data_IF_046799272560
#
_entry.id   IF_046799272560
#
_cell.length_a   1.000
_cell.length_b   1.000
_cell.length_c   1.000
_cell.angle_alpha   90.00
_cell.angle_beta   90.00
_cell.angle_gamma   90.00
#
_symmetry.space_group_name_H-M   'P 1'
#
loop_
_entity.id
_entity.type
_entity.pdbx_description
1 polymer ?
#
# COMPACT_ATOMS: atom_id res chain seq x y z
N UNK A 1 1.05 9.83 -15.31
CA UNK A 1 1.94 11.13 -14.87
C UNK A 1 1.37 11.78 -15.81
N UNK A 2 1.09 11.32 -17.44
CA UNK A 2 0.67 12.05 -18.32
C UNK A 2 -1.10 12.11 -18.20
N UNK A 3 -1.51 11.64 -17.74
CA UNK A 3 -3.08 11.79 -16.97
C UNK A 3 -3.46 12.87 -16.61
N UNK A 4 -2.10 13.21 -15.36
CA UNK A 4 -2.38 14.75 -14.40
C UNK A 4 -1.28 15.73 -15.16
N UNK A 5 -1.31 15.80 -16.72
CA UNK A 5 -0.58 17.09 -17.11
C UNK A 5 1.30 16.88 -17.03
N UNK A 6 1.42 15.76 -16.80
CA UNK A 6 2.85 16.03 -16.41
C UNK A 6 3.61 15.67 -17.76
N UNK A 7 4.06 15.93 -18.51
CA UNK A 7 5.02 14.93 -19.79
C UNK A 7 5.95 14.99 -19.48
N UNK A 8 6.32 13.65 -19.41
CA UNK A 8 7.65 12.66 -19.55
C UNK A 8 8.15 12.73 -21.13
N UNK A 9 7.37 13.10 -22.26
CA UNK A 9 7.84 12.21 -23.53
C UNK A 9 9.23 12.82 -23.77
N UNK A 10 9.98 12.36 -24.14
CA UNK A 10 11.51 12.84 -24.57
C UNK A 10 12.52 12.71 -23.84
N UNK A 11 11.85 13.01 -22.18
CA UNK A 11 12.67 12.86 -20.71
C UNK A 11 13.35 11.39 -20.69
N UNK A 12 12.95 10.46 -21.00
CA UNK A 12 13.15 9.12 -20.59
C UNK A 12 13.27 8.27 -21.69
N UNK A 13 14.02 7.12 -22.08
CA UNK A 13 14.73 5.77 -22.08
C UNK A 13 13.27 4.82 -21.63
N UNK A 14 12.16 4.91 -22.13
CA UNK A 14 10.91 3.69 -21.36
C UNK A 14 11.78 2.32 -21.74
N UNK A 15 12.41 1.98 -22.28
CA UNK A 15 12.86 0.88 -22.73
C UNK A 15 13.81 0.53 -21.55
N UNK A 16 14.59 1.54 -20.74
CA UNK A 16 15.85 1.04 -19.76
C UNK A 16 15.39 1.62 -18.58
N UNK A 17 14.14 0.86 -17.88
CA UNK A 17 13.94 1.32 -16.36
C UNK A 17 15.04 0.80 -15.83
N UNK A 18 16.25 2.01 -15.20
CA UNK A 18 17.37 1.65 -14.36
C UNK A 18 16.97 2.97 -12.99
N UNK A 19 17.70 2.81 -11.70
CA UNK A 19 17.14 3.28 -10.91
C UNK A 19 17.34 4.63 -11.23
N UNK A 20 18.38 5.02 -12.21
CA UNK A 20 18.95 6.58 -12.41
C UNK A 20 17.55 7.36 -12.79
N UNK A 21 16.59 6.61 -13.72
CA UNK A 21 15.94 7.03 -14.00
C UNK A 21 14.73 7.23 -13.29
N UNK A 22 14.24 6.11 -12.37
CA UNK A 22 13.62 6.52 -11.24
C UNK A 22 13.82 7.60 -10.62
N UNK A 23 15.00 7.57 -10.26
CA UNK A 23 15.43 8.80 -9.37
C UNK A 23 15.65 10.29 -10.28
N UNK A 24 15.63 10.22 -11.48
CA UNK A 24 15.07 11.22 -12.03
C UNK A 24 13.71 11.95 -12.31
N UNK A 25 12.68 10.97 -12.43
CA UNK A 25 11.20 10.93 -12.29
C UNK A 25 10.79 11.38 -11.71
N UNK A 26 11.47 11.15 -9.86
CA UNK A 26 11.37 11.24 -8.37
C UNK A 26 11.55 12.92 -8.42
N UNK A 27 13.10 13.25 -9.00
CA UNK A 27 13.37 14.57 -8.55
C UNK A 27 12.46 15.93 -9.04
N UNK A 28 11.80 15.30 -10.17
CA UNK A 28 11.18 16.35 -11.68
C UNK A 28 9.53 16.31 -10.83
N UNK A 29 9.29 15.30 -10.32
CA UNK A 29 7.76 15.35 -9.28
C UNK A 29 8.07 15.98 -7.88
N UNK A 30 9.50 16.48 -7.48
CA UNK A 30 9.13 17.16 -6.46
C UNK A 30 9.18 18.59 -6.46
N UNK A 31 7.86 18.95 -5.14
CA UNK A 31 7.55 19.92 -5.00
C UNK A 31 6.76 20.51 -5.59
N UNK A 32 6.05 19.40 -7.07
CA UNK A 32 4.49 19.41 -7.51
C UNK A 32 3.16 19.05 -7.06
N UNK A 33 2.25 19.48 -6.90
CA UNK A 33 0.83 19.92 -6.01
C UNK A 33 0.77 18.46 -5.91
N UNK A 34 0.42 17.19 -6.72
CA UNK A 34 0.25 16.25 -6.84
C UNK A 34 1.53 15.10 -6.65
N UNK A 35 3.00 15.56 -5.94
CA UNK A 35 4.09 14.29 -5.32
C UNK A 35 3.23 13.09 -4.82
N UNK A 36 2.86 13.28 -3.95
CA UNK A 36 2.81 11.90 -3.39
C UNK A 36 1.76 10.57 -3.83
N UNK A 37 0.88 11.19 -4.93
CA UNK A 37 0.24 10.64 -6.15
C UNK A 37 1.69 9.61 -6.44
N UNK A 38 1.76 10.65 -7.56
CA UNK A 38 2.77 10.62 -8.24
C UNK A 38 4.14 9.45 -8.10
N UNK A 39 4.50 9.75 -6.62
CA UNK A 39 5.82 8.76 -5.97
C UNK A 39 5.10 7.76 -5.39
N UNK A 40 3.85 7.42 -5.19
CA UNK A 40 3.04 6.26 -4.70
C UNK A 40 2.31 5.37 -6.03
N UNK A 41 2.08 5.85 -7.08
CA UNK A 41 2.21 5.22 -8.03
C UNK A 41 3.70 4.53 -8.87
N UNK A 42 4.56 5.32 -8.98
CA UNK A 42 5.78 4.96 -9.02
C UNK A 42 6.44 4.22 -8.32
N UNK A 43 6.12 3.84 -6.82
CA UNK A 43 6.76 2.99 -6.24
C UNK A 43 5.52 1.41 -6.01
N UNK A 44 4.60 1.73 -6.49
CA UNK A 44 2.93 0.71 -7.16
C UNK A 44 3.80 -0.08 -8.29
N UNK A 45 4.19 0.64 -8.91
CA UNK A 45 4.66 0.11 -10.49
C UNK A 45 6.27 -1.03 -10.14
N UNK A 46 6.74 -0.65 -8.93
CA UNK A 46 7.98 -1.44 -9.06
C UNK A 46 7.56 -2.88 -8.61
N UNK A 47 9.10 -3.85 -9.59
CA UNK A 47 8.65 -5.47 -8.90
C UNK A 47 8.85 -5.88 -7.77
N UNK A 48 7.98 -6.43 -6.64
CA UNK A 48 8.73 -6.92 -5.01
C UNK A 48 10.13 -7.85 -5.57
N UNK A 49 10.70 -6.99 -4.42
CA UNK A 49 12.20 -8.49 -4.37
C UNK A 49 11.50 -9.54 -4.61
N UNK A 50 12.54 -10.59 -5.13
CA UNK A 50 12.43 -11.85 -4.85
C UNK A 50 14.31 -12.59 -4.36
N UNK A 51 14.18 -13.62 -3.76
CA UNK A 51 15.39 -14.46 -4.07
C UNK A 51 15.79 -15.32 -5.57
N UNK A 52 17.01 -14.93 -5.60
CA UNK A 52 17.04 -15.68 -6.91
C UNK A 52 18.67 -16.01 -6.65
N UNK A 53 19.13 -17.21 -7.60
CA UNK A 53 20.27 -17.92 -7.35
C UNK A 53 21.48 -17.02 -8.50
N UNK A 54 20.80 -16.16 -9.31
CA UNK A 54 21.42 -15.02 -9.99
C UNK A 54 22.23 -14.34 -9.43
N UNK A 55 22.81 -13.46 -9.67
CA UNK A 55 23.07 -12.59 -9.74
C UNK A 55 22.52 -10.98 -10.73
N UNK A 56 21.31 -10.77 -10.01
CA UNK A 56 20.31 -9.87 -10.70
C UNK A 56 20.67 -7.89 -10.17
N UNK A 57 21.28 -8.34 -8.94
CA UNK A 57 21.39 -6.89 -8.54
C UNK A 57 20.27 -6.68 -7.91
N UNK A 58 19.83 -5.17 -7.23
CA UNK A 58 18.93 -5.09 -6.10
C UNK A 58 18.59 -3.50 -6.50
N UNK A 59 17.35 -3.91 -7.14
CA UNK A 59 16.74 -2.70 -7.79
C UNK A 59 16.64 -1.43 -6.43
N UNK A 60 16.30 -1.63 -5.38
CA UNK A 60 15.60 -0.95 -4.68
C UNK A 60 16.92 -0.11 -3.71
N UNK A 61 17.82 -1.19 -3.90
CA UNK A 61 19.30 -0.62 -3.07
C UNK A 61 20.24 0.40 -4.37
N UNK A 62 19.95 -0.11 -5.28
CA UNK A 62 20.77 0.70 -6.35
C UNK A 62 21.58 0.15 -7.03
N UNK A 63 21.90 -1.58 -6.18
CA UNK A 63 22.76 -2.12 -6.96
C UNK A 63 22.65 -3.18 -8.21
N UNK A 64 23.66 -2.89 -9.35
CA UNK A 64 23.59 -3.66 -10.37
C UNK A 64 24.06 -5.08 -10.36
N UNK A 65 23.55 -5.94 -10.83
CA UNK A 65 23.86 -7.06 -11.58
C UNK A 65 25.90 -7.36 -11.61
N UNK A 66 26.58 -8.35 -10.59
CA UNK A 66 27.23 -8.22 -10.43
C UNK A 66 28.40 -7.49 -10.29
N UNK A 67 28.02 -5.48 -9.98
CA UNK A 67 28.85 -5.10 -9.17
C UNK A 67 28.88 -5.19 -7.65
N UNK A 68 27.58 -5.43 -7.01
CA UNK A 68 27.88 -5.62 -5.83
C UNK A 68 26.57 -6.70 -5.28
N UNK A 69 26.37 -7.92 -5.32
CA UNK A 69 25.51 -8.19 -4.91
C UNK A 69 24.66 -8.67 -3.72
N UNK A 70 23.73 -8.44 -3.52
CA UNK A 70 23.09 -8.36 -1.97
C UNK A 70 22.30 -9.48 -1.43
N UNK A 71 22.58 -10.47 -0.29
CA UNK A 71 22.11 -11.17 0.13
C UNK A 71 21.46 -10.43 1.86
N UNK A 72 20.50 -11.02 2.22
CA UNK A 72 20.33 -11.63 3.75
C UNK A 72 21.00 -12.61 4.08
N UNK A 73 21.78 -11.53 5.55
CA UNK A 73 22.83 -12.87 5.97
C UNK A 73 22.57 -13.12 7.70
N UNK A 74 21.78 -11.47 8.38
CA UNK A 74 22.06 -11.56 9.77
C UNK A 74 20.82 -11.93 10.82
N UNK A 75 19.54 -12.74 10.02
CA UNK A 75 18.77 -13.27 10.65
C UNK A 75 18.54 -14.60 10.14
N UNK A 76 19.32 -15.76 10.58
CA UNK A 76 19.26 -17.36 9.97
C UNK A 76 17.71 -17.93 10.80
N UNK A 77 17.44 -17.40 12.20
CA UNK A 77 16.44 -18.54 13.01
C UNK A 77 15.11 -17.76 11.96
N UNK A 78 14.77 -16.88 11.32
CA UNK A 78 13.12 -16.61 10.68
C UNK A 78 13.68 -16.51 9.43
N UNK A 79 14.86 -16.34 8.74
CA UNK A 79 15.13 -16.67 7.35
C UNK A 79 15.60 -17.82 6.93
N UNK A 80 15.48 -18.22 5.89
CA UNK A 80 15.86 -19.35 5.79
C UNK A 80 16.94 -18.87 4.23
N UNK A 81 16.97 -18.33 3.68
CA UNK A 81 17.92 -17.77 2.87
C UNK A 81 19.33 -17.34 3.45
N UNK A 82 19.13 -16.51 4.82
CA UNK A 82 20.31 -16.29 5.54
C UNK A 82 20.88 -17.34 6.16
N UNK A 83 20.20 -18.75 6.31
CA UNK A 83 20.99 -20.18 6.94
C UNK A 83 21.80 -20.81 5.72
N UNK A 84 20.87 -20.64 4.83
CA UNK A 84 21.72 -21.07 3.05
C UNK A 84 22.80 -20.40 2.62
N UNK A 85 23.00 -18.97 3.01
CA UNK A 85 24.17 -18.30 2.85
C UNK A 85 25.27 -18.78 3.41
N UNK A 86 25.17 -19.10 5.67
CA UNK A 86 25.66 -19.48 5.77
C UNK A 86 26.37 -20.72 5.71
N UNK A 87 25.62 -21.76 5.11
CA UNK A 87 25.35 -23.20 4.70
C UNK A 87 26.63 -23.08 3.59
N UNK A 88 26.61 -22.17 2.46
CA UNK A 88 27.48 -21.93 1.30
C UNK A 88 28.53 -21.58 1.98
N UNK A 89 28.47 -20.67 2.45
CA UNK A 89 29.74 -19.73 3.26
C UNK A 89 30.82 -21.39 3.90
N UNK A 90 29.98 -21.47 4.72
CA UNK A 90 30.48 -22.97 5.57
C UNK A 90 31.54 -23.70 4.39
N UNK A 91 30.83 -24.23 3.17
CA UNK A 91 31.04 -25.50 2.10
C UNK A 91 31.91 -24.77 1.50
N UNK A 92 31.83 -23.53 0.89
CA UNK A 92 32.67 -23.35 -0.24
C UNK A 92 34.13 -22.30 0.32
N UNK A 93 33.76 -21.68 1.45
CA UNK A 93 34.59 -20.75 2.20
C UNK A 93 36.13 -21.28 3.27
N UNK A 94 35.07 -21.69 3.95
CA UNK A 94 35.80 -22.71 5.07
C UNK A 94 36.71 -23.88 4.90
N UNK A 95 35.52 -24.97 4.57
CA UNK A 95 35.72 -26.15 3.90
C UNK A 95 36.48 -26.68 2.64
N UNK A 96 36.32 -25.18 1.82
CA UNK A 96 36.84 -25.48 0.19
C UNK A 96 36.43 -26.12 -0.56
N UNK A 97 35.40 -27.05 -0.17
CA UNK A 97 34.82 -28.15 -1.20
C UNK A 97 34.35 -27.36 -2.20
N UNK A 98 34.93 -27.39 -3.11
CA UNK A 98 34.98 -27.19 -4.91
C UNK A 98 34.47 -27.98 -5.51
N UNK A 99 34.42 -29.26 -5.08
CA UNK A 99 33.98 -30.52 -6.09
C UNK A 99 32.70 -30.29 -7.02
N UNK A 100 32.98 -30.95 -8.07
CA UNK A 100 31.90 -30.64 -9.03
C UNK A 100 31.00 -30.96 -8.67
N UNK A 101 30.12 -32.09 -7.40
CA UNK A 101 29.46 -32.83 -7.13
C UNK A 101 28.51 -31.79 -6.24
N UNK A 102 29.46 -31.04 -5.74
CA UNK A 102 28.56 -30.06 -4.43
C UNK A 102 28.57 -28.85 -5.35
N UNK A 103 28.90 -28.50 -6.62
CA UNK A 103 28.47 -27.21 -7.28
C UNK A 103 27.12 -27.04 -7.81
N UNK A 104 27.12 -28.43 -8.41
CA UNK A 104 25.97 -29.02 -9.19
C UNK A 104 25.25 -29.45 -8.17
N UNK A 105 24.99 -29.54 -6.98
CA UNK A 105 24.47 -29.76 -6.05
C UNK A 105 23.65 -28.20 -5.96
N UNK A 106 24.40 -27.67 -5.15
CA UNK A 106 23.54 -26.41 -5.25
C UNK A 106 23.12 -25.29 -6.07
N UNK A 107 23.49 -25.61 -7.80
CA UNK A 107 22.99 -24.80 -8.49
C UNK A 107 21.39 -25.23 -8.57
N UNK A 108 21.29 -26.80 -8.56
CA UNK A 108 20.18 -27.14 -9.00
C UNK A 108 19.20 -26.77 -7.65
N UNK A 109 19.64 -26.98 -6.17
CA UNK A 109 18.85 -27.23 -5.27
C UNK A 109 18.84 -25.27 -5.22
N UNK A 110 19.27 -24.25 -5.35
CA UNK A 110 19.24 -22.83 -5.42
C UNK A 110 17.91 -22.23 -6.36
N UNK A 111 17.85 -23.18 -7.51
CA UNK A 111 17.39 -22.53 -8.58
C UNK A 111 15.81 -22.71 -7.78
N UNK A 112 15.24 -24.43 -7.12
CA UNK A 112 14.04 -24.57 -6.51
C UNK A 112 14.05 -23.53 -5.50
N UNK A 113 14.60 -23.69 -4.54
CA UNK A 113 14.96 -23.21 -2.53
C UNK A 113 14.25 -21.67 -3.33
N UNK A 114 15.10 -20.52 -4.19
CA UNK A 114 14.67 -19.63 -4.32
C UNK A 114 13.39 -18.61 -4.34
N UNK A 115 12.61 -20.05 -5.62
CA UNK A 115 11.20 -19.50 -5.91
C UNK A 115 10.29 -20.09 -4.50
N UNK A 116 11.08 -21.25 -3.60
CA UNK A 116 9.64 -21.84 -2.61
C UNK A 116 9.95 -20.64 -1.44
N UNK A 117 11.33 -20.02 -0.96
CA UNK A 117 11.37 -19.35 -0.42
C UNK A 117 10.99 -17.74 -0.19
N UNK A 118 10.65 -16.89 -1.52
CA UNK A 118 10.19 -16.12 -1.96
C UNK A 118 8.46 -16.27 -2.26
N UNK A 119 8.00 -16.92 -2.00
CA UNK A 119 6.67 -17.59 -2.01
C UNK A 119 6.72 -17.16 -0.65
N UNK A 120 6.94 -18.24 0.57
CA UNK A 120 6.98 -18.12 1.90
C UNK A 120 7.18 -17.09 2.60
N UNK A 121 7.79 -15.41 2.08
CA UNK A 121 7.81 -15.00 2.35
C UNK A 121 6.99 -13.91 1.88
N UNK A 122 6.25 -14.08 1.02
CA UNK A 122 4.99 -13.55 0.46
C UNK A 122 3.84 -14.07 1.28
N UNK A 123 3.70 -15.06 1.72
CA UNK A 123 2.92 -15.67 2.12
C UNK A 123 2.75 -15.34 3.67
N UNK A 124 4.29 -15.00 4.52
CA UNK A 124 4.44 -14.13 5.66
C UNK A 124 3.92 -12.87 5.94
N UNK A 125 4.23 -12.26 5.11
CA UNK A 125 3.64 -11.08 5.01
C UNK A 125 2.27 -10.63 4.81
N UNK A 126 1.21 -11.15 3.62
CA UNK A 126 0.12 -11.23 3.80
C UNK A 126 -0.27 -12.04 4.88
N UNK A 127 0.08 -13.08 5.57
CA UNK A 127 -0.15 -13.09 7.10
C UNK A 127 -0.57 -12.14 8.00
N UNK A 128 1.19 -11.21 8.18
CA UNK A 128 1.19 -10.03 8.89
C UNK A 128 -0.05 -8.86 8.53
N UNK A 129 -0.25 -8.65 7.65
CA UNK A 129 -1.37 -7.26 7.04
C UNK A 129 -2.50 -8.09 7.52
N UNK A 130 -2.82 -9.37 7.02
CA UNK A 130 -4.26 -10.03 7.49
C UNK A 130 -4.70 -9.81 9.13
N UNK A 131 -3.55 -9.81 10.03
CA UNK A 131 -3.36 -9.94 11.48
C UNK A 131 -3.70 -8.69 11.92
N UNK A 132 -3.25 -7.59 10.65
CA UNK A 132 -2.98 -6.06 11.78
C UNK A 132 -4.72 -5.49 11.51
N UNK A 133 -5.11 -6.00 9.74
CA UNK A 133 -6.35 -5.68 9.88
C UNK A 133 -7.36 -6.17 10.48
N UNK A 134 -7.20 -7.69 11.42
CA UNK A 134 -8.26 -8.16 11.76
C UNK A 134 -8.05 -7.12 13.33
N UNK A 135 -6.70 -7.01 13.64
CA UNK A 135 -6.66 -6.04 15.22
C UNK A 135 -7.24 -4.89 14.82
N UNK A 136 -7.17 -3.89 13.71
CA UNK A 136 -7.72 -3.05 13.18
C UNK A 136 -9.55 -2.78 13.31
N UNK A 137 -9.69 -3.88 12.62
CA UNK A 137 -11.34 -4.23 13.07
C UNK A 137 -11.89 -4.38 14.41
N UNK A 138 -11.51 -4.97 15.26
CA UNK A 138 -11.27 -5.08 16.78
C UNK A 138 -11.24 -3.75 17.60
N UNK A 139 -10.14 -3.55 17.04
CA UNK A 139 -10.49 -1.52 17.69
C UNK A 139 -11.80 -0.83 17.17
N UNK A 140 -12.14 -1.03 15.95
CA UNK A 140 -12.76 -0.03 15.33
C UNK A 140 -14.54 -0.62 16.01
N UNK A 141 -14.28 -1.75 16.24
CA UNK A 141 -16.29 -2.07 16.89
C UNK A 141 -15.94 -1.20 18.18
N UNK A 142 -15.66 -0.86 18.82
CA UNK A 142 -15.90 0.07 20.18
C UNK A 142 -15.93 1.73 19.61
N UNK A 143 -15.99 2.04 18.27
CA UNK A 143 -15.90 3.13 17.86
C UNK A 143 -17.00 3.11 16.56
N UNK A 144 -17.41 2.71 16.40
CA UNK A 144 -19.15 2.51 15.46
C UNK A 144 -19.91 4.09 16.17
N UNK A 145 -20.07 4.40 14.97
CA UNK A 145 -20.48 6.14 15.20
C UNK A 145 -19.58 6.95 15.55
N UNK A 146 -18.38 7.02 15.88
CA UNK A 146 -16.99 8.12 16.14
C UNK A 146 -16.61 8.44 14.72
N UNK A 147 -16.40 9.85 14.92
CA UNK A 147 -15.68 10.38 13.31
C UNK A 147 -14.05 10.65 13.71
N UNK A 148 -13.37 10.58 12.50
CA UNK A 148 -12.09 10.33 12.16
C UNK A 148 -11.67 11.40 11.09
N UNK A 149 -10.56 11.81 11.26
CA UNK A 149 -9.93 12.62 10.38
C UNK A 149 -9.05 11.88 9.80
N UNK A 150 -9.13 11.74 8.58
CA UNK A 150 -8.36 10.60 7.43
C UNK A 150 -8.30 11.28 6.17
N UNK A 151 -7.40 10.45 5.39
CA UNK A 151 -6.53 11.06 3.89
C UNK A 151 -7.27 9.56 3.09
N UNK A 152 -7.65 10.28 2.11
CA UNK A 152 -8.61 9.67 1.05
C UNK A 152 -7.45 8.98 0.13
N UNK A 153 -7.51 7.39 0.34
CA UNK A 153 -6.68 6.86 -0.43
C UNK A 153 -7.42 5.54 -1.43
N UNK A 154 -6.68 5.09 -2.82
CA UNK A 154 -6.93 3.83 -3.54
C UNK A 154 -8.59 4.62 -3.78
N UNK A 155 -8.92 5.35 -5.16
CA UNK A 155 -9.81 5.87 -5.60
C UNK A 155 -10.54 4.54 -6.31
N UNK A 156 -11.86 4.10 -6.48
CA UNK A 156 -12.37 3.44 -7.08
C UNK A 156 -13.24 3.63 -7.67
N UNK A 157 -14.24 2.89 -8.77
CA UNK A 157 -15.19 3.71 -9.46
C UNK A 157 -17.18 3.83 -8.95
N UNK A 158 -17.04 3.26 -7.89
CA UNK A 158 -18.28 3.55 -6.78
C UNK A 158 -17.81 3.45 -4.94
N UNK A 159 -16.30 3.51 -4.87
CA UNK A 159 -16.22 3.90 -3.93
C UNK A 159 -14.27 4.11 -3.66
N UNK A 160 -14.09 4.72 -2.36
CA UNK A 160 -12.62 4.83 -1.97
C UNK A 160 -12.32 4.02 -0.51
N UNK A 161 -10.73 3.97 -0.59
CA UNK A 161 -10.15 3.54 0.86
C UNK A 161 -10.06 4.65 1.23
N UNK A 162 -10.54 5.34 2.70
CA UNK A 162 -9.64 6.38 3.95
C UNK A 162 -8.76 5.83 4.65
N UNK A 163 -7.64 6.49 4.89
CA UNK A 163 -6.62 5.77 5.72
C UNK A 163 -6.84 6.82 7.33
N UNK A 164 -7.18 6.45 8.56
CA UNK A 164 -7.19 7.46 9.48
C UNK A 164 -5.89 8.30 9.78
N UNK A 165 -5.84 9.29 10.38
CA UNK A 165 -4.70 10.09 10.25
C UNK A 165 -3.59 10.12 11.45
N UNK A 166 -4.60 9.10 13.11
CA UNK A 166 -3.95 8.91 13.70
C UNK A 166 -3.63 7.84 13.95
N UNK A 167 -4.21 6.98 13.04
CA UNK A 167 -3.62 5.33 13.73
C UNK A 167 -3.38 4.46 12.34
N UNK A 168 -3.66 5.25 11.13
CA UNK A 168 -3.19 4.42 10.07
C UNK A 168 -4.21 3.82 9.60
N UNK A 169 -5.29 3.47 9.95
CA UNK A 169 -6.36 2.70 9.94
C UNK A 169 -7.08 2.82 8.85
N UNK A 170 -6.61 1.49 7.57
CA UNK A 170 -7.70 1.53 6.53
C UNK A 170 -8.76 1.23 6.69
N UNK A 171 -10.39 2.37 5.81
CA UNK A 171 -11.59 1.47 5.58
C UNK A 171 -11.88 1.79 4.48
N UNK A 172 -12.75 0.93 3.83
CA UNK A 172 -14.13 1.35 2.90
C UNK A 172 -14.94 2.46 2.56
N UNK A 173 -14.67 3.59 1.77
CA UNK A 173 -15.95 4.41 1.69
C UNK A 173 -16.80 4.27 0.56
N UNK A 174 -17.88 3.97 1.14
CA UNK A 174 -18.95 3.26 0.10
C UNK A 174 -20.43 4.04 -0.03
N UNK A 175 -20.41 4.79 1.00
CA UNK A 175 -21.32 5.92 2.00
C UNK A 175 -21.32 6.65 2.56
N UNK A 176 -22.40 7.96 2.14
CA UNK A 176 -21.71 9.48 2.63
C UNK A 176 -23.22 9.58 3.91
N UNK A 177 -22.64 10.22 4.98
CA UNK A 177 -23.70 11.16 5.85
C UNK A 177 -23.71 12.46 5.99
N UNK A 178 -24.78 13.00 6.22
CA UNK A 178 -24.85 14.49 6.15
C UNK A 178 -23.78 15.10 7.77
N UNK A 179 -23.36 16.55 7.97
CA UNK A 179 -22.71 16.83 8.71
C UNK A 179 -23.88 16.91 10.01
N UNK A 180 -24.97 17.02 10.04
CA UNK A 180 -25.93 17.53 11.10
C UNK A 180 -26.46 15.45 11.49
N UNK A 181 -26.37 14.79 11.06
CA UNK A 181 -26.77 13.10 11.14
C UNK A 181 -25.57 12.92 11.70
N UNK A 182 -24.13 13.18 11.37
CA UNK A 182 -22.76 12.85 11.82
C UNK A 182 -22.79 13.27 13.26
N UNK A 183 -23.19 14.09 13.83
CA UNK A 183 -22.99 14.56 15.12
C UNK A 183 -24.22 14.12 16.14
N UNK A 184 -25.06 13.56 15.27
CA UNK A 184 -26.35 12.80 16.26
C UNK A 184 -25.86 11.81 16.56
N UNK A 185 -25.60 11.12 15.16
CA UNK A 185 -25.18 9.45 15.54
C UNK A 185 -24.23 9.41 16.75
N UNK A 186 -23.02 10.74 16.74
CA UNK A 186 -22.15 10.67 17.37
C UNK A 186 -22.16 10.94 19.10
N UNK A 187 -23.78 11.81 19.25
CA UNK A 187 -24.15 11.81 20.74
C UNK A 187 -24.82 10.23 21.00
N UNK A 188 -24.99 9.44 20.10
CA UNK A 188 -25.94 7.90 20.60
C UNK A 188 -24.81 7.09 21.02
N UNK A 189 -25.83 6.18 21.97
CA UNK A 189 -24.80 4.97 23.24
C UNK A 189 -25.26 3.99 23.04
N UNK A 190 -26.80 3.67 22.65
CA UNK A 190 -27.30 2.55 22.08
C UNK A 190 -26.65 1.70 20.94
N UNK A 191 -26.00 0.47 21.45
CA UNK A 191 -25.68 -0.10 19.78
C UNK A 191 -26.43 -0.16 18.86
N UNK A 192 -27.92 -0.49 19.51
CA UNK A 192 -29.16 -0.90 18.41
C UNK A 192 -29.81 0.32 17.76
N UNK A 193 -29.70 1.55 18.64
CA UNK A 193 -29.54 3.18 18.26
C UNK A 193 -28.86 3.35 17.31
N UNK A 194 -27.88 3.27 17.57
CA UNK A 194 -26.72 3.93 16.64
C UNK A 194 -26.94 2.88 15.01
N UNK A 195 -27.14 1.66 14.86
CA UNK A 195 -27.20 0.34 14.01
C UNK A 195 -28.35 1.18 13.44
N UNK A 196 -29.36 1.18 14.06
CA UNK A 196 -30.47 1.94 13.35
C UNK A 196 -30.80 2.81 12.46
N UNK A 197 -29.74 4.33 13.26
CA UNK A 197 -29.38 5.55 12.47
C UNK A 197 -28.80 5.64 11.84
N UNK A 198 -27.92 4.58 11.60
CA UNK A 198 -27.17 4.04 10.37
C UNK A 198 -28.04 4.00 9.09
N UNK A 199 -28.43 2.86 9.32
CA UNK A 199 -29.11 2.46 8.17
C UNK A 199 -30.21 2.86 7.49
N UNK A 200 -30.98 4.19 8.12
CA UNK A 200 -31.47 5.29 7.67
C UNK A 200 -30.89 6.63 7.20
N UNK A 201 -30.12 6.32 7.68
CA UNK A 201 -29.38 8.12 7.03
C UNK A 201 -28.01 7.67 6.11
N UNK A 202 -27.74 7.20 6.24
CA UNK A 202 -26.36 6.34 4.71
C UNK A 202 -27.07 6.72 3.75
N UNK A 203 -26.35 7.08 3.16
CA UNK A 203 -26.86 7.61 1.25
C UNK A 203 -25.31 6.98 0.77
N UNK A 204 -25.74 6.58 -0.75
CA UNK A 204 -24.88 5.78 -1.22
C UNK A 204 -23.67 6.81 -2.09
N UNK A 205 -22.41 6.69 -1.52
CA UNK A 205 -21.51 8.07 -2.79
C UNK A 205 -21.56 7.31 -3.68
N UNK A 206 -21.87 8.79 -4.38
CA UNK A 206 -22.33 9.37 -6.02
C UNK A 206 -21.72 9.82 -6.65
N UNK A 207 -20.63 9.91 -6.90
CA UNK A 207 -19.47 10.65 -8.17
C UNK A 207 -19.17 10.07 -9.06
N UNK A 208 -18.79 10.99 -10.21
CA UNK A 208 -18.32 10.04 -11.02
C UNK A 208 -16.62 10.29 -10.80
N UNK A 209 -16.56 8.85 -11.17
CA UNK A 209 -15.02 8.47 -10.88
C UNK A 209 -14.38 8.92 -12.41
N UNK A 210 -13.39 9.56 -11.75
CA UNK A 210 -12.46 9.91 -13.41
C UNK A 210 -10.60 9.52 -13.02
N UNK A 211 -10.29 8.64 -13.74
CA UNK A 211 -9.38 7.89 -13.71
C UNK A 211 -8.03 8.51 -13.97
N UNK A 212 -8.26 9.70 -15.25
CA UNK A 212 -7.16 10.81 -15.57
C UNK A 212 -7.05 11.73 -14.20
N UNK A 213 -8.24 12.16 -13.49
CA UNK A 213 -7.58 12.91 -12.58
C UNK A 213 -7.21 11.94 -10.90
N UNK A 214 -7.53 10.85 -10.99
CA UNK A 214 -7.25 9.52 -9.65
C UNK A 214 -8.53 10.35 -8.87
N UNK A 215 -9.40 10.92 -8.87
CA UNK A 215 -10.55 11.25 -8.12
C UNK A 215 -11.83 11.16 -8.69
N UNK A 216 -12.60 12.26 -7.97
CA UNK A 216 -14.06 12.10 -7.72
C UNK A 216 -14.78 13.31 -8.99
N UNK A 217 -15.27 13.42 -10.09
CA UNK A 217 -16.20 14.70 -10.15
C UNK A 217 -17.53 14.88 -10.18
N UNK A 218 -18.27 15.96 -10.13
CA UNK A 218 -19.82 16.43 -9.89
C UNK A 218 -20.17 17.45 -11.38
N UNK A 219 -21.07 17.06 -12.10
CA UNK A 219 -21.03 18.05 -13.17
C UNK A 219 -19.39 18.39 -13.98
N UNK A 220 -18.63 17.36 -14.15
CA UNK A 220 -17.12 17.65 -14.71
C UNK A 220 -16.45 18.33 -13.57
N UNK A 221 -16.96 19.40 -12.79
CA UNK A 221 -15.72 19.78 -11.50
C UNK A 221 -15.44 18.41 -10.54
N UNK A 222 -13.89 18.41 -10.13
CA UNK A 222 -13.56 17.85 -9.37
C UNK A 222 -13.87 18.36 -8.27
N UNK A 223 -14.53 17.38 -7.47
CA UNK A 223 -15.10 17.40 -5.86
C UNK A 223 -14.14 16.47 -4.76
N UNK A 224 -13.66 15.19 -5.15
CA UNK A 224 -12.22 15.03 -4.40
C UNK A 224 -11.25 14.17 -5.17
N UNK A 225 -10.10 13.56 -4.44
CA UNK A 225 -9.05 13.57 -5.25
C UNK A 225 -8.54 12.78 -3.91
N UNK A 226 -7.82 11.67 -4.88
CA UNK A 226 -6.43 11.09 -4.04
C UNK A 226 -5.69 11.71 -3.15
N UNK A 227 -5.21 11.82 -1.72
CA UNK A 227 -4.71 12.54 -0.97
C UNK A 227 -5.41 13.48 0.20
N UNK A 228 -6.37 13.68 -0.44
CA UNK A 228 -7.68 15.10 -0.14
C UNK A 228 -7.60 14.83 1.45
N UNK A 229 -7.87 15.59 2.14
CA UNK A 229 -8.09 15.39 3.74
C UNK A 229 -9.80 15.36 4.01
N UNK A 230 -10.02 14.01 4.65
CA UNK A 230 -11.70 14.21 4.69
C UNK A 230 -11.96 13.68 6.46
N UNK A 231 -13.49 14.18 6.24
CA UNK A 231 -13.61 13.84 7.78
C UNK A 231 -14.87 12.26 7.19
N UNK A 232 -14.49 11.63 7.97
CA UNK A 232 -15.01 10.05 7.95
C UNK A 232 -15.69 9.55 9.57
N UNK A 233 -17.29 8.68 9.17
CA UNK A 233 -17.48 8.20 10.55
C UNK A 233 -17.66 6.51 10.31
N UNK A 234 -17.20 5.84 11.53
CA UNK A 234 -17.03 4.44 11.29
C UNK A 234 -18.37 4.03 11.07
N UNK A 235 -19.27 3.36 10.53
CA UNK A 235 -20.37 3.18 10.39
C UNK A 235 -20.54 1.52 10.37
N UNK A 236 -19.64 0.81 10.07
CA UNK A 236 -19.41 -1.05 10.55
C UNK A 236 -18.04 -1.13 10.46
N UNK A 237 -18.22 -2.45 11.41
CA UNK A 237 -16.66 -3.23 11.63
C UNK A 237 -17.00 -4.29 11.97
N UNK A 238 -16.20 -5.25 10.96
CA UNK A 238 -16.66 -6.81 11.17
C UNK A 238 -14.92 -7.62 10.92
N UNK A 239 -14.99 -8.04 12.11
CA UNK A 239 -12.91 -8.91 12.49
C UNK A 239 -12.85 -9.93 11.49
N UNK A 240 -14.04 -10.76 11.58
CA UNK A 240 -14.39 -11.83 10.85
C UNK A 240 -14.00 -11.38 9.65
N UNK A 241 -14.47 -10.55 8.88
CA UNK A 241 -14.12 -10.30 7.49
C UNK A 241 -13.01 -9.57 7.06
N UNK A 242 -12.48 -8.78 8.11
CA UNK A 242 -11.74 -8.03 8.38
C UNK A 242 -11.87 -6.12 7.85
N UNK A 243 -12.50 -6.24 7.03
CA UNK A 243 -13.57 -4.90 6.72
C UNK A 243 -13.82 -4.08 7.50
N UNK A 244 -13.26 -2.53 7.77
CA UNK A 244 -14.32 -1.34 8.39
C UNK A 244 -14.86 -0.11 7.32
N UNK A 245 -16.09 -0.42 7.35
CA UNK A 245 -16.55 0.86 6.88
C UNK A 245 -17.30 1.67 7.36
N UNK A 246 -16.82 2.78 6.57
CA UNK A 246 -16.71 4.72 6.99
C UNK A 246 -17.45 5.21 5.70
N UNK A 247 -18.26 6.24 6.40
CA UNK A 247 -19.33 7.11 5.66
C UNK A 247 -18.36 8.37 5.37
N UNK A 248 -18.56 8.88 4.35
CA UNK A 248 -17.53 10.52 4.21
C UNK A 248 -18.75 11.21 4.34
N UNK A 249 -17.99 11.95 5.50
CA UNK A 249 -18.93 13.12 6.21
C UNK A 249 -18.48 14.37 5.44
N UNK A 250 -17.34 14.81 5.19
CA UNK A 250 -17.23 16.13 4.69
C UNK A 250 -15.73 16.47 4.12
N UNK A 251 -15.22 17.18 3.15
CA UNK A 251 -13.78 16.91 2.56
C UNK A 251 -13.59 18.67 3.76
N UNK A 252 -12.28 18.11 4.39
CA UNK A 252 -11.70 19.34 5.04
C UNK A 252 -11.22 20.18 3.54
N UNK A 253 -11.49 21.41 3.90
CA UNK A 253 -11.18 22.54 2.86
C UNK A 253 -9.83 23.54 3.95
N UNK A 254 -8.54 23.21 3.83
CA UNK A 254 -7.60 24.23 4.50
C UNK A 254 -7.71 25.60 4.06
N UNK A 255 -7.88 26.86 4.91
CA UNK A 255 -8.73 27.87 4.37
C UNK A 255 -7.34 28.95 4.02
N UNK A 256 -6.51 28.19 2.88
CA UNK A 256 -5.46 28.85 2.26
C UNK A 256 -5.34 28.21 0.92
N UNK A 257 -6.23 28.64 0.45
CA UNK A 257 -5.48 29.23 -1.35
C UNK A 257 -6.41 30.60 -1.82
N UNK A 258 -4.94 31.10 -1.55
CA UNK A 258 -5.32 32.41 -2.30
C UNK A 258 -4.20 32.73 -3.25
#
# INVERSE_FOLDING_TARGET
>A
MSSLGYSTKGKFNYSDISNKNIQMILNEIKGVKDEDILSRKLLRSMQKARYSPEAKGHFGLGLKAHDRDYTHFTSPIRRMCDLLVHTIFRVFIIEKDTSPENISFWASYLTEVCDHISECERTSADCEYATDDYYDAVYMQDRIGKTFEATLDGPMPSSFFAQTNDKFIDGKVEWMISEDDSKELESLTDPNEIQQFIELHKKPFMYEYNDSLYGYTKKGKVVYRYGDQIIVQCIGSDPAKREIDFALVKKITNGNNK
#
